data_IF_080900798179
#
_entry.id   IF_080900798179
#
_cell.length_a   1.000
_cell.length_b   1.000
_cell.length_c   1.000
_cell.angle_alpha   90.00
_cell.angle_beta   90.00
_cell.angle_gamma   90.00
#
_symmetry.space_group_name_H-M   'P 1'
#
loop_
_entity.id
_entity.type
_entity.pdbx_description
1 polymer ?
#
# COMPACT_ATOMS: atom_id res chain seq x y z
N UNK A 1 14.53 11.21 -13.75
CA UNK A 1 13.84 10.81 -14.01
C UNK A 1 13.10 10.70 -12.74
N UNK A 2 11.45 11.59 -13.13
CA UNK A 2 11.06 11.45 -12.39
C UNK A 2 9.45 10.66 -12.25
N UNK A 3 9.28 10.00 -11.11
CA UNK A 3 7.85 9.08 -11.13
C UNK A 3 6.90 10.33 -11.72
N UNK A 4 5.81 10.15 -12.36
CA UNK A 4 4.77 10.93 -12.51
C UNK A 4 3.69 11.11 -11.32
N UNK A 5 3.35 11.97 -10.54
CA UNK A 5 2.44 11.96 -9.45
C UNK A 5 3.16 12.00 -8.17
N UNK A 6 4.28 11.30 -8.00
CA UNK A 6 4.70 10.60 -6.98
C UNK A 6 4.80 11.83 -5.61
N UNK A 7 5.29 13.37 -6.01
CA UNK A 7 5.30 14.04 -4.79
C UNK A 7 3.23 14.24 -4.60
N UNK A 8 2.66 13.90 -4.84
CA UNK A 8 1.08 13.87 -5.06
C UNK A 8 0.62 12.66 -4.19
N UNK A 9 1.06 11.69 -4.35
CA UNK A 9 1.09 10.68 -3.48
C UNK A 9 1.87 10.79 -2.19
N UNK A 10 3.25 10.69 -1.70
CA UNK A 10 3.79 11.30 -0.52
C UNK A 10 2.94 11.85 -0.12
N UNK A 11 2.42 13.15 -0.69
CA UNK A 11 1.78 14.62 0.43
C UNK A 11 0.66 13.94 1.12
N UNK A 12 -0.03 12.65 0.18
CA UNK A 12 -1.32 11.98 0.58
C UNK A 12 -1.28 11.28 1.57
N UNK A 13 -0.32 10.61 1.29
CA UNK A 13 -0.19 9.25 2.48
C UNK A 13 0.57 9.84 3.87
N UNK A 14 1.47 10.77 3.90
CA UNK A 14 1.90 11.97 4.86
C UNK A 14 0.55 12.46 5.68
N UNK A 15 -0.04 13.31 4.95
CA UNK A 15 -1.72 13.27 5.58
C UNK A 15 -2.19 12.66 6.60
N UNK A 16 -2.52 11.04 5.81
CA UNK A 16 -3.02 10.35 6.67
C UNK A 16 -2.23 9.54 7.63
N UNK A 17 -0.69 9.35 7.71
CA UNK A 17 0.16 8.61 8.71
C UNK A 17 -0.32 10.62 9.60
N UNK A 18 0.11 11.01 10.01
CA UNK A 18 -0.37 12.37 10.47
C UNK A 18 -1.54 12.42 11.34
N UNK A 19 -2.71 12.01 10.63
CA UNK A 19 -3.72 12.05 10.87
C UNK A 19 -4.17 10.50 11.85
N UNK A 20 -3.54 9.88 11.55
CA UNK A 20 -3.55 8.24 11.81
C UNK A 20 -4.40 7.69 11.36
N UNK A 21 -5.14 7.82 10.34
CA UNK A 21 -5.57 6.70 9.38
C UNK A 21 -5.42 5.50 9.16
N UNK A 22 -6.26 4.97 8.90
CA UNK A 22 -6.41 3.21 9.01
C UNK A 22 -6.02 3.81 7.13
N UNK A 23 -4.64 2.80 7.01
CA UNK A 23 -4.04 2.65 5.87
C UNK A 23 -4.59 1.90 5.25
N UNK A 24 -5.18 1.20 3.77
CA UNK A 24 -5.39 0.06 3.11
C UNK A 24 -4.10 0.24 1.62
N UNK A 25 -3.40 -1.17 1.60
CA UNK A 25 -2.64 -1.11 0.71
C UNK A 25 -3.50 -2.62 0.05
N UNK A 26 -3.69 -2.07 -1.17
CA UNK A 26 -3.95 -3.06 -2.41
C UNK A 26 -2.86 -3.20 -3.04
N UNK A 27 -2.62 -5.15 -2.98
CA UNK A 27 -1.57 -5.62 -3.66
C UNK A 27 -1.88 -6.24 -4.81
N UNK A 28 -0.97 -6.66 -5.19
CA UNK A 28 -1.06 -7.72 -6.37
C UNK A 28 -0.40 -9.18 -6.18
N UNK A 29 -1.23 -10.24 -6.49
CA UNK A 29 -1.01 -11.65 -6.25
C UNK A 29 0.63 -12.05 -6.37
N UNK A 30 1.35 -11.59 -7.54
CA UNK A 30 2.40 -11.58 -8.23
C UNK A 30 3.39 -11.60 -7.35
N UNK A 31 4.76 -12.11 -7.40
CA UNK A 31 5.84 -12.16 -6.42
C UNK A 31 6.08 -10.50 -5.77
N UNK A 32 6.32 -10.02 -7.36
CA UNK A 32 6.27 -8.19 -6.98
C UNK A 32 5.02 -7.60 -6.17
N UNK A 33 3.89 -7.40 -6.36
CA UNK A 33 3.10 -7.38 -6.00
C UNK A 33 2.90 -7.76 -4.34
N UNK A 34 2.97 -9.08 -3.89
CA UNK A 34 3.30 -9.30 -2.76
C UNK A 34 4.20 -9.06 -2.13
N UNK A 35 5.60 -8.86 -2.51
CA UNK A 35 6.83 -7.98 -2.03
C UNK A 35 6.73 -6.75 -1.58
N UNK A 36 6.22 -5.83 -2.00
CA UNK A 36 5.97 -4.67 -2.30
C UNK A 36 5.36 -4.53 -1.61
N UNK A 37 3.81 -5.23 -1.52
CA UNK A 37 2.64 -4.99 -0.51
C UNK A 37 3.54 -5.41 1.01
N UNK A 38 3.99 -6.19 1.67
CA UNK A 38 4.90 -6.27 2.62
C UNK A 38 5.48 -5.22 2.92
N UNK A 39 6.65 -4.86 1.99
CA UNK A 39 7.06 -3.70 2.77
C UNK A 39 6.71 -2.61 3.43
N UNK A 40 5.36 -2.16 2.36
CA UNK A 40 4.91 -1.02 2.76
C UNK A 40 3.90 -1.54 3.87
N UNK A 41 3.02 -2.61 4.53
CA UNK A 41 2.68 -2.68 5.53
C UNK A 41 4.19 -2.80 6.40
N UNK A 42 5.00 -3.68 6.30
CA UNK A 42 6.13 -3.41 7.73
C UNK A 42 6.62 -1.58 7.98
N UNK A 43 6.81 -1.39 7.58
CA UNK A 43 7.33 0.43 7.01
C UNK A 43 5.95 1.21 7.62
N UNK A 44 4.31 0.83 7.97
CA UNK A 44 3.17 1.45 8.08
C UNK A 44 2.84 1.08 9.90
N UNK A 45 3.57 -0.47 9.27
CA UNK A 45 3.22 -1.03 11.31
C UNK A 45 4.21 -0.43 12.28
N UNK A 46 5.77 -0.04 11.86
CA UNK A 46 7.06 0.18 12.46
C UNK A 46 6.98 1.77 12.68
N UNK A 47 5.60 2.53 12.21
CA UNK A 47 4.97 4.13 12.24
C UNK A 47 3.77 3.43 13.43
N UNK A 48 3.55 2.56 14.02
CA UNK A 48 2.60 1.85 15.02
C UNK A 48 0.96 2.70 14.33
N UNK A 49 0.74 2.83 13.01
CA UNK A 49 -0.59 3.29 11.77
C UNK A 49 -1.27 1.51 11.86
N UNK A 50 -2.74 1.67 11.86
CA UNK A 50 -3.63 0.26 11.70
C UNK A 50 -3.02 0.71 10.32
N UNK A 51 -3.23 -1.11 9.11
CA UNK A 51 -3.00 -1.18 8.06
C UNK A 51 -3.84 -2.23 7.91
N UNK A 52 -4.28 -2.32 6.32
CA UNK A 52 -5.42 -3.33 6.44
C UNK A 52 -4.69 -3.79 4.88
N UNK A 53 -4.66 -5.44 4.45
CA UNK A 53 -3.68 -5.77 3.48
C UNK A 53 -5.08 -6.10 2.64
N UNK A 54 -5.16 -6.31 1.74
CA UNK A 54 -6.02 -6.49 0.44
C UNK A 54 -5.00 -6.97 -0.72
N UNK A 55 -5.19 -8.07 -1.13
CA UNK A 55 -4.59 -9.50 -2.32
C UNK A 55 -5.70 -9.93 -3.09
N UNK A 56 -6.06 -9.75 -4.22
CA UNK A 56 -7.38 -10.25 -5.40
C UNK A 56 -6.85 -11.72 -5.50
N UNK A 57 -8.10 -12.20 -5.25
CA UNK A 57 -7.73 -13.98 -5.58
C UNK A 57 -7.88 -13.90 -6.95
N UNK A 58 -6.79 -13.95 -7.98
CA UNK A 58 -6.68 -14.22 -9.43
C UNK A 58 -7.36 -15.16 -9.79
N UNK A 59 -7.72 -16.00 -9.09
CA UNK A 59 -8.73 -17.35 -9.79
C UNK A 59 -9.97 -16.96 -9.57
N UNK A 60 -10.82 -16.20 -9.07
CA UNK A 60 -12.44 -15.44 -9.10
C UNK A 60 -12.23 -14.36 -8.78
N UNK A 61 -11.37 -13.70 -9.18
CA UNK A 61 -11.71 -11.82 -9.27
C UNK A 61 -10.85 -11.52 -10.50
N UNK A 62 -10.32 -12.24 -11.19
CA UNK A 62 -9.37 -12.08 -11.92
C UNK A 62 -7.63 -11.23 -11.98
N UNK A 63 -7.61 -10.38 -12.97
CA UNK A 63 -6.40 -9.60 -12.70
C UNK A 63 -7.50 -8.25 -12.03
N UNK A 64 -6.70 -7.69 -11.34
CA UNK A 64 -7.71 -6.29 -10.80
C UNK A 64 -8.09 -5.69 -12.07
#
# INVERSE_FOLDING_TARGET
MKLKDMNVAVERTYKSIIKSDTIGIFGDYDVDGASSTALLARYFLSLKRKVKIYIPDRRKEGYG
#
